data_IF_102725771695
#
_entry.id   IF_102725771695
#
_cell.length_a   1.000
_cell.length_b   1.000
_cell.length_c   1.000
_cell.angle_alpha   90.00
_cell.angle_beta   90.00
_cell.angle_gamma   90.00
#
_symmetry.space_group_name_H-M   'P 1'
#
loop_
_entity.id
_entity.type
_entity.pdbx_description
1 polymer ?
#
# COMPACT_ATOMS: atom_id res chain seq x y z
N UNK A 1 9.19 -7.82 4.37
CA UNK A 1 9.15 -7.36 5.88
C UNK A 1 8.52 -5.49 5.72
N UNK A 2 7.42 -6.44 6.78
CA UNK A 2 6.21 -5.28 6.62
C UNK A 2 7.00 -4.61 8.27
N UNK A 3 7.81 -3.26 8.22
CA UNK A 3 7.64 -2.38 9.37
C UNK A 3 6.55 -1.60 10.09
N UNK A 4 6.41 -1.46 11.41
CA UNK A 4 5.30 -0.62 12.25
C UNK A 4 6.12 0.82 12.89
N UNK A 5 5.84 2.02 11.90
CA UNK A 5 6.54 2.58 12.67
C UNK A 5 5.49 3.19 13.61
N UNK A 6 5.78 3.62 14.95
CA UNK A 6 5.30 4.30 16.05
C UNK A 6 5.39 5.57 16.09
N UNK A 7 4.16 6.32 16.43
CA UNK A 7 4.35 7.46 16.90
C UNK A 7 3.16 7.76 17.94
N UNK A 8 3.46 8.75 18.89
CA UNK A 8 2.48 9.15 20.05
C UNK A 8 2.00 10.27 19.48
N UNK A 9 0.74 10.69 19.64
CA UNK A 9 0.22 11.65 19.68
C UNK A 9 1.03 13.30 19.58
N UNK A 10 1.84 13.28 20.81
CA UNK A 10 2.48 14.41 21.37
C UNK A 10 4.36 14.79 20.21
N UNK A 11 4.57 13.27 19.99
CA UNK A 11 5.77 13.22 19.09
C UNK A 11 5.30 13.96 16.96
N UNK A 12 4.41 13.52 17.25
CA UNK A 12 3.20 14.23 15.54
C UNK A 12 2.70 15.09 16.15
N UNK A 13 2.93 15.91 16.82
CA UNK A 13 2.50 17.49 16.86
C UNK A 13 3.85 18.60 17.11
N UNK A 14 4.38 17.76 17.64
CA UNK A 14 5.90 18.63 17.76
C UNK A 14 7.16 18.08 16.81
N UNK A 15 6.85 17.62 15.51
CA UNK A 15 7.46 16.87 14.01
C UNK A 15 6.83 17.75 13.24
N UNK A 16 5.74 17.75 13.35
CA UNK A 16 4.72 19.05 12.44
C UNK A 16 4.77 20.18 12.87
N UNK A 17 4.66 20.35 14.08
CA UNK A 17 5.20 22.06 14.65
C UNK A 17 6.61 22.91 14.61
N UNK A 18 7.56 22.03 13.96
CA UNK A 18 8.46 22.71 13.47
C UNK A 18 9.61 22.81 14.90
N UNK A 19 9.12 22.36 15.99
CA UNK A 19 9.77 22.37 17.37
C UNK A 19 11.00 21.65 18.04
N UNK A 20 11.45 20.69 17.11
CA UNK A 20 12.20 19.75 18.08
C UNK A 20 13.89 19.87 17.01
N UNK A 21 14.85 20.00 17.75
CA UNK A 21 16.34 19.87 17.42
C UNK A 21 16.89 18.55 18.35
N UNK A 22 18.11 17.99 17.65
CA UNK A 22 18.35 16.60 17.48
C UNK A 22 17.83 15.48 18.46
N UNK A 23 16.82 14.37 17.51
CA UNK A 23 16.21 13.47 18.36
C UNK A 23 17.53 12.29 18.67
N UNK A 24 17.65 11.68 19.72
CA UNK A 24 18.19 10.40 20.40
C UNK A 24 17.86 9.48 18.98
N UNK A 25 18.19 7.85 19.20
CA UNK A 25 18.40 7.05 18.26
C UNK A 25 17.04 6.74 18.37
N UNK A 26 15.89 6.48 17.43
CA UNK A 26 14.38 5.86 17.38
C UNK A 26 14.62 4.82 17.21
N UNK A 27 13.90 3.98 18.18
CA UNK A 27 13.96 1.98 17.66
C UNK A 27 13.05 1.92 16.65
N UNK A 28 13.29 1.73 14.91
CA UNK A 28 12.65 0.48 14.45
C UNK A 28 12.31 -0.89 14.87
N UNK A 29 11.01 -1.35 15.01
CA UNK A 29 10.70 -2.39 14.99
C UNK A 29 10.54 -3.40 13.41
N UNK A 30 11.46 -4.04 13.24
CA UNK A 30 11.77 -5.00 12.41
C UNK A 30 11.11 -6.39 12.52
N UNK A 31 10.64 -6.92 11.62
CA UNK A 31 9.67 -8.45 11.97
C UNK A 31 11.12 -9.43 12.23
N UNK A 32 11.51 -9.92 13.29
CA UNK A 32 12.84 -11.11 13.80
C UNK A 32 12.63 -12.33 12.96
N UNK A 33 11.34 -12.56 12.27
CA UNK A 33 11.54 -13.56 11.51
C UNK A 33 10.84 -13.99 10.32
N UNK A 34 11.35 -13.54 8.74
CA UNK A 34 10.90 -13.54 7.61
C UNK A 34 12.20 -13.45 6.57
N UNK A 35 13.51 -13.46 7.11
CA UNK A 35 14.83 -13.88 6.54
C UNK A 35 15.42 -15.23 6.21
N UNK A 36 15.52 -16.35 7.20
CA UNK A 36 16.36 -17.31 7.27
C UNK A 36 15.93 -18.39 6.53
N UNK A 37 14.49 -18.92 6.06
CA UNK A 37 14.53 -19.86 5.44
C UNK A 37 14.23 -19.98 4.06
N UNK A 38 14.79 -19.19 3.20
CA UNK A 38 14.35 -19.51 1.72
C UNK A 38 15.47 -19.05 0.95
N UNK A 39 16.58 -18.89 1.47
CA UNK A 39 17.82 -18.81 0.72
C UNK A 39 18.58 -19.78 1.09
N UNK A 40 18.34 -21.15 1.08
CA UNK A 40 19.44 -21.85 1.51
C UNK A 40 19.46 -23.50 0.60
N UNK A 41 19.63 -23.51 -0.69
CA UNK A 41 20.18 -24.56 -1.37
C UNK A 41 21.07 -24.20 -2.45
N UNK A 42 22.15 -24.40 -2.61
CA UNK A 42 23.30 -24.63 -4.26
C UNK A 42 22.85 -24.59 -5.43
N UNK A 43 23.63 -23.17 -5.94
CA UNK A 43 23.53 -23.09 -7.20
C UNK A 43 24.22 -24.53 -7.56
N UNK A 44 23.68 -25.08 -8.42
CA UNK A 44 24.02 -25.75 -9.52
C UNK A 44 24.76 -25.78 -10.69
N UNK A 45 25.36 -26.42 -11.63
CA UNK A 45 25.97 -25.78 -12.23
C UNK A 45 24.79 -26.55 -14.08
N UNK A 46 24.94 -25.51 -14.87
CA UNK A 46 24.55 -26.49 -16.37
C UNK A 46 23.74 -26.05 -17.41
N UNK A 47 24.30 -25.49 -18.20
CA UNK A 47 23.61 -25.85 -19.43
C UNK A 47 22.66 -24.41 -20.24
N UNK A 48 22.64 -24.13 -21.29
CA UNK A 48 22.74 -23.19 -21.94
C UNK A 48 20.86 -22.71 -22.70
N UNK A 49 20.55 -21.59 -22.20
CA UNK A 49 19.30 -20.86 -23.42
C UNK A 49 19.50 -19.57 -24.00
N UNK A 50 19.71 -19.71 -25.34
CA UNK A 50 19.76 -18.60 -26.21
C UNK A 50 18.89 -17.71 -25.68
N UNK A 51 19.41 -16.57 -25.54
CA UNK A 51 19.22 -15.47 -25.42
C UNK A 51 18.54 -14.55 -26.93
N UNK A 52 17.00 -14.65 -27.26
CA UNK A 52 16.99 -14.04 -28.06
C UNK A 52 16.33 -12.94 -27.20
N UNK A 53 17.57 -11.72 -27.82
CA UNK A 53 17.74 -10.55 -27.62
C UNK A 53 16.21 -9.69 -28.23
N UNK A 54 15.75 -9.37 -27.00
CA UNK A 54 14.80 -8.28 -27.32
C UNK A 54 15.30 -6.59 -26.98
N UNK A 55 15.65 -6.09 -27.68
CA UNK A 55 16.27 -4.62 -27.95
C UNK A 55 15.08 -3.84 -27.31
N UNK A 56 14.93 -3.96 -25.80
CA UNK A 56 14.23 -3.20 -24.72
C UNK A 56 14.92 -1.77 -24.79
N UNK A 57 14.46 -0.68 -24.97
CA UNK A 57 14.97 0.52 -24.65
C UNK A 57 15.92 0.89 -23.45
N UNK A 58 16.81 0.75 -22.55
CA UNK A 58 17.32 0.65 -21.47
C UNK A 58 17.00 1.64 -20.50
N UNK A 59 16.32 3.27 -20.48
CA UNK A 59 15.80 4.14 -20.63
C UNK A 59 14.52 4.07 -19.71
N UNK A 60 13.57 2.92 -19.84
CA UNK A 60 12.49 3.02 -19.35
C UNK A 60 12.26 1.46 -18.08
N UNK A 61 13.10 1.09 -17.90
CA UNK A 61 13.07 -0.20 -16.95
C UNK A 61 13.30 0.01 -15.75
N UNK A 62 11.87 0.40 -15.13
CA UNK A 62 11.60 0.82 -13.77
C UNK A 62 12.67 -0.56 -12.66
N UNK A 63 12.96 -0.51 -11.41
CA UNK A 63 13.52 -1.22 -10.70
C UNK A 63 13.14 -2.53 -10.75
N UNK A 64 12.17 -3.00 -10.55
CA UNK A 64 10.66 -3.91 -10.46
C UNK A 64 10.83 -4.77 -11.18
N UNK A 65 10.85 -4.26 -12.82
CA UNK A 65 10.82 -4.79 -14.25
C UNK A 65 12.29 -5.69 -14.35
N UNK A 66 13.09 -4.44 -14.10
CA UNK A 66 14.61 -4.79 -14.08
C UNK A 66 14.93 -6.29 -13.17
N UNK A 67 14.44 -6.39 -12.20
CA UNK A 67 14.34 -7.22 -11.23
C UNK A 67 13.85 -8.69 -11.51
N UNK A 68 12.56 -8.41 -12.16
CA UNK A 68 11.96 -9.32 -12.74
C UNK A 68 12.36 -10.46 -13.91
N UNK A 69 13.10 -9.26 -14.47
CA UNK A 69 13.77 -10.19 -15.98
C UNK A 69 15.30 -10.46 -15.78
N UNK A 70 15.57 -9.91 -14.49
CA UNK A 70 17.44 -10.41 -14.36
C UNK A 70 17.28 -11.91 -12.96
N UNK A 71 16.98 -12.99 -13.96
CA UNK A 71 17.26 -14.24 -13.01
C UNK A 71 16.38 -14.89 -12.41
N UNK A 72 15.23 -14.51 -13.04
CA UNK A 72 13.85 -15.71 -12.39
C UNK A 72 12.97 -15.89 -14.03
N UNK A 73 12.75 -17.31 -13.86
CA UNK A 73 11.78 -17.58 -15.23
C UNK A 73 10.92 -17.37 -15.57
N UNK A 74 10.34 -15.78 -15.63
CA UNK A 74 9.12 -14.72 -15.04
C UNK A 74 9.16 -14.46 -16.56
N UNK A 75 8.29 -14.67 -17.69
CA UNK A 75 7.90 -13.55 -18.92
C UNK A 75 7.38 -12.27 -18.71
N UNK A 76 7.61 -11.04 -18.82
CA UNK A 76 7.51 -9.48 -18.36
C UNK A 76 6.40 -9.56 -19.58
N UNK A 77 4.87 -9.25 -19.49
CA UNK A 77 4.42 -8.95 -20.66
C UNK A 77 3.86 -7.30 -20.11
N UNK A 78 3.98 -6.32 -21.42
CA UNK A 78 3.17 -5.18 -21.31
C UNK A 78 1.77 -5.24 -21.90
N UNK A 79 1.27 -4.35 -21.06
CA UNK A 79 -0.07 -4.32 -21.11
C UNK A 79 -0.49 -3.05 -21.96
N UNK A 80 -0.41 -2.53 -23.17
CA UNK A 80 -1.16 -1.53 -23.96
C UNK A 80 -2.60 -1.24 -23.81
N UNK A 81 -3.37 -1.84 -23.28
CA UNK A 81 -4.75 -1.49 -23.74
C UNK A 81 -5.21 -0.80 -22.15
N UNK A 82 -6.25 0.11 -23.07
CA UNK A 82 -6.72 1.25 -21.97
C UNK A 82 -5.88 2.65 -21.81
N UNK A 83 -5.61 2.52 -19.86
CA UNK A 83 -4.71 3.84 -19.78
C UNK A 83 -3.39 2.87 -19.41
N UNK A 84 -2.92 1.90 -19.76
CA UNK A 84 -1.69 0.80 -19.47
C UNK A 84 -1.13 1.07 -17.78
N UNK A 85 -2.47 1.05 -16.84
CA UNK A 85 -2.67 1.06 -15.42
C UNK A 85 -2.41 -0.17 -14.86
N UNK A 86 -2.76 -0.09 -13.61
CA UNK A 86 -2.93 -1.79 -12.56
C UNK A 86 -4.08 -1.90 -13.40
N UNK A 87 -4.91 -1.17 -12.89
CA UNK A 87 -6.33 -2.09 -13.82
C UNK A 87 -6.58 -2.73 -15.00
N UNK A 88 -5.74 -2.22 -15.71
CA UNK A 88 -5.86 -3.16 -17.34
C UNK A 88 -5.02 -4.35 -16.78
N UNK A 89 -3.57 -4.49 -16.32
CA UNK A 89 -2.95 -5.69 -16.27
C UNK A 89 -3.76 -6.56 -15.99
N UNK A 90 -4.59 -5.96 -14.06
CA UNK A 90 -5.15 -7.02 -13.39
C UNK A 90 -6.39 -8.10 -15.07
N UNK A 91 -7.22 -6.65 -15.63
CA UNK A 91 -8.55 -7.16 -16.83
C UNK A 91 -7.59 -8.55 -17.74
N UNK A 92 -6.21 -8.00 -18.17
CA UNK A 92 -5.39 -9.14 -18.72
C UNK A 92 -5.15 -10.41 -18.25
N UNK A 93 -4.42 -10.10 -16.62
CA UNK A 93 -4.38 -11.34 -16.15
C UNK A 93 -5.68 -12.39 -15.90
N UNK A 94 -6.69 -11.73 -15.67
CA UNK A 94 -7.81 -12.53 -15.36
C UNK A 94 -8.17 -13.68 -17.21
N UNK A 95 -8.06 -12.26 -17.88
CA UNK A 95 -8.64 -13.38 -19.63
C UNK A 95 -7.56 -14.20 -19.42
N UNK A 96 -6.07 -14.39 -19.26
CA UNK A 96 -5.27 -15.10 -19.70
C UNK A 96 -5.64 -16.47 -18.49
N UNK A 97 -5.85 -16.17 -16.93
CA UNK A 97 -6.22 -16.92 -16.37
C UNK A 97 -7.54 -17.64 -16.82
N UNK A 98 -8.70 -17.09 -17.08
CA UNK A 98 -9.83 -17.83 -17.75
C UNK A 98 -9.76 -18.36 -18.95
N UNK A 99 -8.62 -18.67 -20.07
CA UNK A 99 -8.06 -19.07 -20.72
C UNK A 99 -7.14 -20.63 -20.24
N UNK A 100 -6.46 -20.64 -19.20
CA UNK A 100 -5.56 -21.69 -18.80
C UNK A 100 -5.84 -21.90 -17.65
N UNK A 101 -7.02 -22.23 -17.36
CA UNK A 101 -7.26 -22.49 -15.67
C UNK A 101 -6.63 -23.55 -14.87
N UNK A 102 -6.69 -24.70 -16.20
CA UNK A 102 -6.29 -25.81 -15.74
C UNK A 102 -4.70 -26.51 -15.68
N UNK A 103 -3.79 -25.02 -16.18
CA UNK A 103 -2.47 -25.26 -15.87
C UNK A 103 -1.80 -24.29 -14.97
N UNK A 104 -2.77 -22.92 -14.88
CA UNK A 104 -2.41 -21.59 -14.33
C UNK A 104 -3.03 -21.34 -13.05
N UNK A 105 -2.18 -20.94 -12.06
CA UNK A 105 -2.63 -20.21 -11.09
C UNK A 105 -2.52 -18.89 -10.63
N UNK A 106 -3.80 -17.91 -10.75
CA UNK A 106 -3.75 -16.79 -11.04
C UNK A 106 -3.10 -16.47 -9.49
N UNK A 107 -2.14 -15.72 -9.61
CA UNK A 107 -1.86 -15.05 -7.64
C UNK A 107 -2.14 -13.68 -7.49
N UNK A 108 -3.48 -13.21 -7.48
CA UNK A 108 -3.92 -11.64 -7.18
C UNK A 108 -3.07 -11.20 -5.92
N UNK A 109 -2.65 -9.83 -6.35
CA UNK A 109 -1.89 -9.30 -5.85
C UNK A 109 -2.87 -8.75 -4.39
N UNK A 110 -3.72 -8.66 -4.20
CA UNK A 110 -5.10 -7.96 -2.83
C UNK A 110 -5.46 -8.80 -2.29
N UNK A 111 -6.67 -8.03 -1.54
CA UNK A 111 -7.63 -8.63 -1.36
C UNK A 111 -9.06 -8.23 -2.07
N UNK A 112 -8.57 -8.18 -3.04
CA UNK A 112 -9.57 -7.90 -4.19
C UNK A 112 -10.26 -9.31 -4.69
N UNK A 113 -10.95 -9.19 -5.87
CA UNK A 113 -11.33 -9.91 -6.86
C UNK A 113 -12.16 -11.35 -6.35
N UNK A 114 -12.80 -12.38 -6.43
CA UNK A 114 -13.42 -13.17 -6.38
C UNK A 114 -13.32 -13.71 -4.83
N UNK A 115 -14.59 -14.49 -4.41
CA UNK A 115 -13.86 -15.43 -3.50
C UNK A 115 -13.46 -16.51 -4.07
N UNK A 116 -12.38 -17.51 -3.69
CA UNK A 116 -12.11 -16.96 -1.94
C UNK A 116 -10.94 -16.01 -1.90
N UNK A 117 -10.25 -15.31 -2.89
CA UNK A 117 -9.23 -14.31 -3.26
C UNK A 117 -8.67 -13.39 -1.95
N UNK A 118 -10.15 -12.72 -1.72
CA UNK A 118 -10.49 -11.58 -0.45
C UNK A 118 -9.68 -12.27 0.76
N UNK A 119 -10.09 -13.22 0.66
CA UNK A 119 -10.05 -13.63 2.14
C UNK A 119 -8.77 -14.69 2.30
N UNK A 120 -8.31 -15.02 1.07
CA UNK A 120 -6.81 -15.85 1.30
C UNK A 120 -6.07 -14.96 1.72
N UNK A 121 -5.86 -13.73 1.07
CA UNK A 121 -4.63 -12.63 0.91
C UNK A 121 -4.72 -11.72 2.33
N UNK A 122 -5.93 -12.16 2.86
CA UNK A 122 -6.33 -11.14 4.15
C UNK A 122 -5.48 -11.87 5.31
N UNK A 123 -5.72 -13.56 4.74
CA UNK A 123 -5.27 -14.87 5.91
C UNK A 123 -3.43 -15.03 5.83
N UNK A 124 -3.30 -14.61 4.15
CA UNK A 124 -1.24 -14.43 4.23
C UNK A 124 -1.23 -13.36 4.86
N UNK A 125 -1.54 -12.18 4.86
CA UNK A 125 -1.05 -10.91 5.91
C UNK A 125 -1.45 -10.59 7.30
N UNK A 126 -2.19 -11.56 7.64
CA UNK A 126 -3.04 -11.79 9.21
C UNK A 126 -1.66 -12.12 10.00
N UNK A 127 -0.20 -12.05 9.67
CA UNK A 127 1.29 -12.33 10.71
C UNK A 127 1.27 -10.63 10.37
N UNK A 128 0.81 -9.63 10.27
CA UNK A 128 1.27 -8.22 10.61
C UNK A 128 0.57 -8.02 11.99
N UNK A 129 -0.99 -7.76 12.08
CA UNK A 129 -2.07 -7.52 12.79
C UNK A 129 -1.19 -8.57 14.38
N UNK A 130 -0.92 -9.72 14.06
CA UNK A 130 -0.34 -10.37 15.15
C UNK A 130 0.95 -10.34 15.50
N UNK A 131 1.78 -9.48 15.05
CA UNK A 131 2.82 -9.25 15.48
C UNK A 131 2.71 -7.89 16.28
N UNK A 132 1.78 -7.02 15.49
CA UNK A 132 1.78 -5.82 16.36
C UNK A 132 1.15 -5.87 17.56
N UNK A 133 -0.26 -6.95 17.40
CA UNK A 133 -0.62 -7.53 18.41
C UNK A 133 0.49 -7.45 19.96
N UNK A 134 1.32 -8.61 19.61
CA UNK A 134 2.25 -8.88 20.55
C UNK A 134 3.32 -7.84 20.87
N UNK A 135 3.60 -6.98 19.74
CA UNK A 135 4.89 -6.03 20.51
C UNK A 135 4.07 -4.93 21.23
N UNK A 136 2.52 -4.82 20.72
CA UNK A 136 2.14 -3.65 21.96
C UNK A 136 2.09 -4.19 22.73
N UNK A 137 1.51 -5.53 23.24
CA UNK A 137 1.43 -6.16 24.74
C UNK A 137 3.11 -6.20 25.09
N UNK A 138 4.27 -6.50 24.57
CA UNK A 138 6.02 -6.58 25.16
C UNK A 138 5.81 -4.75 25.97
N UNK A 139 5.51 -3.71 24.79
CA UNK A 139 6.17 -2.19 24.59
C UNK A 139 4.83 -1.54 25.38
N UNK A 140 3.64 -1.13 25.60
CA UNK A 140 2.75 -0.84 26.08
C UNK A 140 1.60 -1.77 27.18
N UNK A 141 2.01 -2.81 27.52
CA UNK A 141 1.51 -3.51 28.27
C UNK A 141 -0.31 -3.65 27.89
N UNK A 142 -0.43 -3.58 26.41
CA UNK A 142 -2.02 -3.49 26.38
C UNK A 142 -1.72 -3.38 24.58
N UNK A 143 -3.23 -3.42 24.07
CA UNK A 143 -3.28 -3.10 22.87
C UNK A 143 -2.91 -1.60 22.44
N UNK A 144 -2.76 -1.13 20.66
CA UNK A 144 -2.94 0.41 20.41
C UNK A 144 -4.56 0.69 20.37
N UNK A 145 -3.99 2.34 20.90
CA UNK A 145 -5.34 2.74 20.64
C UNK A 145 -5.73 2.79 19.17
N UNK A 146 -5.26 3.18 18.02
CA UNK A 146 -5.37 3.35 16.69
C UNK A 146 -4.26 2.41 15.94
N UNK A 147 -5.03 2.19 14.42
CA UNK A 147 -4.28 1.65 13.52
C UNK A 147 -4.40 2.49 12.35
N UNK A 148 -3.42 2.46 12.09
CA UNK A 148 -3.33 3.68 10.00
C UNK A 148 -2.88 2.80 9.09
N UNK A 149 -3.12 2.47 8.08
CA UNK A 149 -2.90 1.69 6.77
C UNK A 149 -3.69 2.93 5.63
N UNK A 150 -2.63 2.35 4.33
CA UNK A 150 -2.78 2.97 3.09
C UNK A 150 -3.51 1.74 2.81
N UNK A 151 -4.70 2.57 1.97
CA UNK A 151 -6.16 1.57 1.42
C UNK A 151 -5.71 2.15 -0.52
N UNK A 152 -5.11 0.87 -1.19
CA UNK A 152 -5.50 0.71 -2.85
C UNK A 152 -6.47 -0.57 -2.83
N UNK A 153 -5.98 -1.65 -3.31
CA UNK A 153 -6.49 -2.56 -3.25
C UNK A 153 -6.92 -3.15 -1.69
N UNK A 154 -5.83 -2.70 -0.85
CA UNK A 154 -6.15 -3.06 0.88
C UNK A 154 -5.60 -3.86 1.52
N UNK A 155 -4.84 -4.71 1.21
CA UNK A 155 -4.05 -6.06 2.05
C UNK A 155 -3.68 -5.91 2.98
N UNK A 156 -2.27 -4.87 2.61
CA UNK A 156 -1.67 -4.43 3.87
C UNK A 156 -2.42 -4.07 5.27
N UNK A 157 -3.53 -3.11 4.94
CA UNK A 157 -4.60 -2.58 5.85
C UNK A 157 -5.35 -3.74 6.71
N UNK A 158 -6.18 -4.87 5.68
CA UNK A 158 -6.66 -5.83 6.41
C UNK A 158 -5.60 -6.52 6.82
N UNK A 159 -4.22 -6.65 6.64
CA UNK A 159 -3.62 -7.50 7.28
C UNK A 159 -3.03 -6.91 8.77
N UNK A 160 -3.38 -5.71 9.00
CA UNK A 160 -3.10 -4.86 10.29
C UNK A 160 -4.45 -5.23 10.83
N UNK A 161 -5.57 -4.81 10.06
CA UNK A 161 -6.65 -4.81 10.79
C UNK A 161 -7.34 -5.94 11.33
N UNK A 162 -6.95 -6.96 10.72
CA UNK A 162 -7.86 -7.82 10.67
C UNK A 162 -8.05 -8.79 12.48
N UNK A 163 -6.93 -8.50 13.24
CA UNK A 163 -6.59 -9.17 14.17
C UNK A 163 -7.60 -8.55 15.58
N UNK A 164 -7.61 -6.94 15.34
CA UNK A 164 -8.33 -5.85 15.96
C UNK A 164 -9.86 -5.72 15.66
N UNK A 165 -10.65 -6.02 14.77
CA UNK A 165 -12.43 -5.72 14.13
C UNK A 165 -12.78 -6.22 15.75
N UNK A 166 -12.74 -7.27 16.16
CA UNK A 166 -13.35 -7.43 17.56
C UNK A 166 -12.79 -6.62 18.75
N UNK A 167 -12.43 -6.08 18.49
CA UNK A 167 -11.75 -4.58 19.63
C UNK A 167 -11.79 -3.43 19.19
N UNK A 168 -13.38 -3.48 19.78
CA UNK A 168 -14.25 -2.07 19.81
C UNK A 168 -13.36 -0.76 19.72
N UNK A 169 -12.67 -0.63 20.87
CA UNK A 169 -12.26 0.19 21.18
C UNK A 169 -10.98 0.59 20.37
N UNK A 170 -10.32 0.21 20.08
CA UNK A 170 -9.07 0.30 18.60
C UNK A 170 -9.83 0.63 17.66
N UNK A 171 -9.48 2.18 17.26
CA UNK A 171 -9.94 2.70 15.86
C UNK A 171 -9.15 2.32 14.93
N UNK A 172 -9.72 1.99 13.84
CA UNK A 172 -9.23 1.30 12.39
C UNK A 172 -9.61 2.82 10.82
N UNK A 173 -8.12 3.23 11.09
CA UNK A 173 -8.02 4.12 9.78
C UNK A 173 -7.72 3.72 8.23
N UNK A 174 -8.43 3.49 7.79
CA UNK A 174 -7.05 3.24 5.91
C UNK A 174 -7.57 4.80 5.12
N UNK A 175 -6.50 4.45 4.98
CA UNK A 175 -5.56 5.91 3.83
C UNK A 175 -5.82 5.96 2.53
N UNK A 176 -6.80 6.58 1.79
CA UNK A 176 -7.30 6.51 0.01
C UNK A 176 -6.28 7.90 -0.29
N UNK A 177 -5.60 7.30 -1.47
CA UNK A 177 -5.20 8.52 -2.34
C UNK A 177 -6.01 9.55 -2.88
N UNK A 178 -6.37 11.00 -2.21
CA UNK A 178 -7.07 11.83 -2.75
C UNK A 178 -6.75 12.21 -4.20
N UNK A 179 -5.16 11.85 -4.94
CA UNK A 179 -4.77 12.31 -5.72
C UNK A 179 -4.46 13.68 -5.90
N UNK A 180 -4.89 14.58 -6.85
CA UNK A 180 -5.16 16.04 -6.85
C UNK A 180 -6.17 17.13 -5.84
N UNK A 181 -6.79 16.12 -5.81
CA UNK A 181 -8.07 16.52 -4.45
C UNK A 181 -9.17 15.51 -5.10
N UNK A 182 -9.79 15.78 -4.11
CA UNK A 182 -11.22 14.73 -4.17
C UNK A 182 -12.35 15.70 -4.76
N UNK A 183 -12.33 17.01 -5.03
CA UNK A 183 -12.58 17.47 -5.98
C UNK A 183 -12.52 17.87 -7.92
N UNK A 184 -10.68 17.10 -8.09
CA UNK A 184 -10.77 17.41 -8.96
C UNK A 184 -10.92 16.08 -9.95
N UNK A 185 -11.38 15.06 -9.94
CA UNK A 185 -11.45 14.17 -10.42
C UNK A 185 -10.76 12.82 -10.99
N UNK A 186 -9.84 13.33 -10.31
CA UNK A 186 -8.34 12.65 -10.46
C UNK A 186 -8.05 12.13 -9.02
N UNK A 187 -8.88 10.99 -8.41
CA UNK A 187 -8.48 10.87 -7.35
C UNK A 187 -8.49 8.89 -7.38
N UNK A 188 -7.99 8.33 -6.57
CA UNK A 188 -8.09 6.85 -6.30
C UNK A 188 -9.20 6.89 -4.48
N UNK A 189 -9.92 7.56 -4.73
CA UNK A 189 -10.51 7.44 -3.12
C UNK A 189 -11.86 6.58 -3.22
N UNK A 190 -11.99 5.29 -3.03
CA UNK A 190 -12.81 4.44 -3.53
C UNK A 190 -14.42 4.52 -3.12
N UNK A 191 -13.62 4.27 -1.25
CA UNK A 191 -14.48 4.13 -0.08
C UNK A 191 -15.27 5.28 -0.04
N UNK A 192 -14.49 6.54 -0.27
CA UNK A 192 -14.61 8.05 0.05
C UNK A 192 -15.82 8.65 -1.10
N UNK A 193 -15.62 8.09 -2.26
CA UNK A 193 -16.36 8.46 -3.28
C UNK A 193 -16.99 8.03 -4.34
N UNK A 194 -16.67 6.67 -4.51
CA UNK A 194 -16.79 5.61 -5.13
C UNK A 194 -18.68 4.72 -4.32
N UNK A 195 -19.06 4.29 -5.59
CA UNK A 195 -20.53 3.68 -5.10
C UNK A 195 -20.07 1.93 -5.16
N UNK A 196 -21.45 1.10 -4.70
CA UNK A 196 -20.94 -0.20 -4.91
C UNK A 196 -21.65 -0.49 -6.41
N UNK A 197 -20.34 -1.74 -6.67
CA UNK A 197 -20.80 -2.19 -8.09
C UNK A 197 -19.39 -3.27 -7.91
N UNK A 198 -19.88 -3.84 -9.60
CA UNK A 198 -18.93 -5.11 -9.91
C UNK A 198 -17.91 -5.08 -10.49
N UNK A 199 -16.95 -5.02 -10.02
CA UNK A 199 -15.66 -4.90 -10.33
C UNK A 199 -14.67 -6.13 -10.33
N UNK A 200 -13.88 -6.82 -11.05
CA UNK A 200 -12.83 -7.66 -11.60
C UNK A 200 -13.64 -8.96 -10.36
N UNK A 201 -14.43 -9.40 -10.53
CA UNK A 201 -15.10 -10.40 -9.82
C UNK A 201 -15.67 -10.57 -8.46
N UNK A 202 -15.59 -9.49 -8.00
CA UNK A 202 -16.34 -9.08 -6.69
C UNK A 202 -17.04 -7.58 -6.45
N UNK A 203 -18.50 -7.61 -5.53
CA UNK A 203 -19.27 -6.45 -5.62
C UNK A 203 -18.54 -5.61 -4.23
N UNK A 204 -18.48 -4.78 -4.32
CA UNK A 204 -17.53 -3.91 -3.61
C UNK A 204 -18.21 -2.14 -3.76
N UNK A 205 -17.38 -1.29 -3.12
CA UNK A 205 -17.43 -0.47 -3.75
C UNK A 205 -16.35 0.23 -4.55
N UNK A 206 -16.64 0.91 -5.98
CA UNK A 206 -15.80 1.31 -6.75
C UNK A 206 -15.82 2.85 -7.61
N UNK A 207 -14.85 3.22 -7.86
CA UNK A 207 -15.00 4.74 -8.85
C UNK A 207 -15.85 4.20 -10.02
N UNK A 208 -17.35 4.61 -10.01
CA UNK A 208 -17.76 4.57 -11.42
C UNK A 208 -19.20 5.62 -11.59
N UNK A 209 -19.29 6.01 -12.65
CA UNK A 209 -20.65 7.10 -13.15
C UNK A 209 -21.80 6.43 -13.15
N UNK A 210 -22.83 7.35 -13.32
CA UNK A 210 -23.86 7.24 -13.18
C UNK A 210 -24.42 6.00 -13.99
N UNK A 211 -24.11 6.03 -15.43
CA UNK A 211 -24.22 4.38 -15.97
C UNK A 211 -23.25 3.26 -16.02
N UNK A 212 -22.69 3.14 -14.73
CA UNK A 212 -21.79 2.16 -14.40
C UNK A 212 -20.64 1.75 -14.95
N UNK A 213 -19.99 2.91 -15.52
CA UNK A 213 -18.56 2.95 -16.10
C UNK A 213 -17.62 2.84 -15.40
N UNK A 214 -16.70 2.54 -15.51
CA UNK A 214 -15.51 2.59 -14.33
C UNK A 214 -14.45 3.67 -14.88
N UNK A 215 -14.68 4.86 -14.02
CA UNK A 215 -13.72 6.05 -13.30
C UNK A 215 -12.71 5.91 -13.43
N UNK A 216 -11.66 6.17 -14.18
CA UNK A 216 -9.80 5.98 -14.00
C UNK A 216 -9.48 6.58 -12.70
N UNK A 217 -8.97 6.21 -11.89
CA UNK A 217 -7.69 6.41 -10.66
C UNK A 217 -6.73 7.53 -10.88
N UNK A 218 -6.74 8.35 -10.09
CA UNK A 218 -4.90 8.85 -10.09
C UNK A 218 -4.54 8.86 -8.50
N UNK A 219 -3.34 8.50 -9.00
CA UNK A 219 -2.70 8.95 -7.47
C UNK A 219 -1.03 8.91 -7.97
N UNK A 220 -0.29 9.46 -7.50
CA UNK A 220 1.08 9.50 -7.85
C UNK A 220 1.86 8.02 -7.08
N UNK A 221 1.19 7.58 -6.28
CA UNK A 221 1.42 6.09 -6.36
C UNK A 221 0.54 4.59 -6.65
N UNK A 222 1.82 4.22 -7.33
CA UNK A 222 1.22 3.29 -8.81
C UNK A 222 0.60 2.12 -7.86
N UNK A 223 0.86 1.72 -6.34
CA UNK A 223 -0.04 0.68 -5.64
C UNK A 223 -1.17 1.24 -4.65
N UNK A 224 -1.56 2.81 -4.92
CA UNK A 224 -2.97 3.25 -4.50
C UNK A 224 -3.98 3.50 -5.50
N UNK A 225 -3.46 3.68 -6.64
CA UNK A 225 -3.97 3.81 -8.77
C UNK A 225 -4.99 2.65 -8.98
N UNK A 226 -5.86 2.63 -7.90
CA UNK A 226 -6.78 1.27 -8.30
C UNK A 226 -8.36 2.06 -8.64
N UNK A 227 -9.76 1.55 -9.12
CA UNK A 227 -10.47 2.00 -8.90
C UNK A 227 -11.39 1.58 -7.88
N UNK A 228 -10.96 0.43 -7.60
CA UNK A 228 -11.96 -0.52 -6.85
C UNK A 228 -11.61 -1.06 -5.39
N UNK A 229 -11.65 -1.66 -4.36
CA UNK A 229 -11.16 -1.77 -3.48
C UNK A 229 -11.62 -3.25 -2.51
N UNK A 230 -11.02 -4.25 -1.60
CA UNK A 230 -11.48 -5.28 -1.19
C UNK A 230 -13.24 -5.32 -0.20
N UNK A 231 -13.96 -6.14 -1.11
CA UNK A 231 -14.99 -6.51 -0.44
C UNK A 231 -15.46 -6.59 1.31
N UNK A 232 -14.19 -6.87 1.91
CA UNK A 232 -14.23 -6.60 3.35
C UNK A 232 -13.65 -5.26 4.12
N UNK A 233 -13.33 -4.10 3.13
CA UNK A 233 -13.52 -2.77 3.59
C UNK A 233 -14.54 -1.98 3.27
N UNK A 234 -15.32 -2.19 2.57
CA UNK A 234 -16.32 -1.86 2.18
C UNK A 234 -17.61 -2.56 2.87
N UNK A 235 -17.58 -3.65 3.93
CA UNK A 235 -18.22 -4.34 4.75
C UNK A 235 -17.97 -3.23 6.06
N UNK A 236 -16.45 -3.28 6.20
CA UNK A 236 -16.10 -2.74 7.57
C UNK A 236 -16.42 -1.33 7.89
N UNK A 237 -16.56 -0.39 6.34
CA UNK A 237 -17.28 1.16 6.54
C UNK A 237 -18.73 1.14 6.85
N UNK A 238 -19.66 0.11 5.96
CA UNK A 238 -21.01 0.28 6.23
C UNK A 238 -21.09 0.12 7.06
N UNK A 239 -20.52 -1.29 8.49
CA UNK A 239 -20.94 -1.32 9.63
C UNK A 239 -20.34 0.01 10.43
N UNK A 240 -19.60 0.24 9.82
CA UNK A 240 -18.72 2.03 10.75
C UNK A 240 -17.81 1.32 11.56
N UNK A 241 -16.86 0.48 11.31
CA UNK A 241 -16.36 -0.26 12.08
C UNK A 241 -14.40 0.32 11.78
N UNK A 242 -14.43 0.44 10.31
CA UNK A 242 -13.34 1.29 10.02
C UNK A 242 -13.92 2.86 9.73
N UNK A 243 -12.47 3.49 9.63
CA UNK A 243 -12.89 4.72 9.45
C UNK A 243 -11.96 4.93 8.20
N UNK A 244 -12.45 5.69 6.98
CA UNK A 244 -11.47 5.90 6.01
C UNK A 244 -11.25 7.63 5.76
N UNK A 245 -9.78 7.47 5.53
CA UNK A 245 -9.77 9.19 5.05
C UNK A 245 -8.82 9.20 3.83
N UNK A 246 -8.33 10.39 3.32
CA UNK A 246 -7.87 10.24 2.43
C UNK A 246 -7.34 11.71 1.91
N UNK A 247 -6.20 11.40 1.21
CA UNK A 247 -4.24 12.12 1.06
C UNK A 247 -4.36 12.48 0.21
N UNK A 248 -4.04 13.76 -0.61
CA UNK A 248 -3.71 14.30 -1.66
C UNK A 248 -1.93 13.64 -2.10
N UNK A 249 -1.92 13.84 -2.85
CA UNK A 249 0.19 13.40 -4.16
C UNK A 249 0.81 14.13 -3.34
N UNK A 250 0.49 15.66 -2.94
CA UNK A 250 1.27 16.63 -2.24
C UNK A 250 1.63 16.37 -0.93
N UNK A 251 0.18 16.23 -0.11
CA UNK A 251 0.66 15.67 1.82
C UNK A 251 1.39 14.33 1.37
N UNK A 252 1.27 13.66 0.70
CA UNK A 252 1.74 12.16 0.58
C UNK A 252 3.77 12.52 0.41
N UNK A 253 3.75 13.66 -0.65
CA UNK A 253 5.32 13.97 -1.24
C UNK A 253 5.78 14.58 -0.07
N UNK A 254 5.30 15.70 0.82
CA UNK A 254 5.93 16.17 2.61
C UNK A 254 5.99 15.23 3.12
N UNK A 255 5.07 14.16 3.42
CA UNK A 255 5.36 13.12 4.76
C UNK A 255 6.38 12.26 4.28
N UNK A 256 6.73 11.91 2.66
CA UNK A 256 7.96 10.90 2.31
C UNK A 256 9.07 11.70 2.56
N UNK A 257 9.42 13.04 2.07
CA UNK A 257 10.11 14.29 2.36
C UNK A 257 10.69 14.18 4.10
N UNK A 258 9.76 14.34 4.77
CA UNK A 258 9.79 14.47 6.57
C UNK A 258 10.23 13.14 7.37
N UNK A 259 9.70 12.13 6.92
CA UNK A 259 10.13 10.77 7.32
C UNK A 259 11.76 10.49 6.53
N UNK A 260 12.20 10.69 5.51
CA UNK A 260 13.24 10.29 5.01
C UNK A 260 14.03 11.02 5.36
N UNK A 261 13.39 12.58 5.82
CA UNK A 261 14.81 13.39 6.95
C UNK A 261 14.90 13.52 8.36
N UNK A 262 14.03 12.73 8.92
CA UNK A 262 13.81 13.37 10.27
C UNK A 262 14.29 11.38 11.07
N UNK A 263 13.30 10.55 10.08
CA UNK A 263 14.08 9.15 10.63
C UNK A 263 15.04 8.42 9.80
N UNK A 264 15.48 8.51 8.97
CA UNK A 264 16.52 8.38 7.44
C UNK A 264 16.15 6.77 7.16
N UNK A 265 14.71 7.01 7.03
CA UNK A 265 13.64 5.97 6.48
C UNK A 265 13.25 6.44 5.16
N UNK A 266 13.08 5.27 4.06
CA UNK A 266 12.41 5.85 2.97
C UNK A 266 11.83 5.68 2.70
N UNK A 267 10.08 5.63 3.22
CA UNK A 267 9.15 5.16 2.79
C UNK A 267 8.38 4.78 1.20
N UNK A 268 7.90 4.12 1.11
CA UNK A 268 6.67 3.98 -0.05
C UNK A 268 5.80 5.18 -0.29
N UNK A 269 5.81 5.59 -1.60
CA UNK A 269 4.65 6.45 -1.87
C UNK A 269 3.16 6.25 -0.92
N UNK A 270 3.06 4.47 -1.34
CA UNK A 270 2.14 4.27 -0.68
C UNK A 270 1.46 4.45 1.13
N UNK A 271 2.70 3.94 1.74
CA UNK A 271 3.04 4.40 2.89
C UNK A 271 3.13 5.44 3.49
N UNK A 272 3.77 6.63 2.53
CA UNK A 272 3.51 8.17 2.52
C UNK A 272 2.12 8.90 3.42
N UNK A 273 1.09 7.92 2.18
CA UNK A 273 -0.36 8.65 2.54
C UNK A 273 -0.47 8.12 3.83
N UNK A 274 -0.52 7.01 4.35
CA UNK A 274 -0.96 7.13 5.82
C UNK A 274 0.19 7.96 6.94
N UNK A 275 1.38 8.12 6.42
CA UNK A 275 1.83 8.90 7.90
C UNK A 275 1.37 10.46 7.26
N UNK A 276 1.29 10.89 6.24
CA UNK A 276 0.71 12.43 5.88
C UNK A 276 -0.73 12.31 6.35
N UNK A 277 -1.62 11.46 6.94
CA UNK A 277 -2.91 11.70 7.34
C UNK A 277 -2.84 11.24 9.25
N UNK A 278 -1.64 11.26 9.81
CA UNK A 278 -0.76 12.41 10.62
C UNK A 278 -1.05 13.34 11.38
N UNK A 279 -0.48 14.24 10.23
CA UNK A 279 -0.54 15.91 10.61
C UNK A 279 -2.65 16.38 10.78
N UNK A 280 -3.13 15.67 10.36
CA UNK A 280 -4.85 16.38 10.22
C UNK A 280 -4.97 15.01 11.61
N UNK A 281 -4.65 13.65 11.95
CA UNK A 281 -4.90 12.78 12.93
C UNK A 281 -4.54 13.39 14.25
N UNK A 282 -3.27 13.37 14.54
CA UNK A 282 -3.05 13.18 15.58
C UNK A 282 -2.77 15.01 16.81
N UNK A 283 -3.10 16.00 16.44
CA UNK A 283 -3.56 16.78 17.00
C UNK A 283 -4.90 16.69 16.95
N UNK A 284 -5.94 15.53 16.74
CA UNK A 284 -7.52 15.22 17.26
C UNK A 284 -7.08 14.29 18.31
N UNK A 285 -6.21 13.82 18.98
CA UNK A 285 -5.50 12.81 20.01
C UNK A 285 -5.81 13.34 20.89
N UNK A 286 -6.48 12.68 22.43
CA UNK A 286 -5.87 12.70 23.34
C UNK A 286 -4.50 12.39 23.44
N UNK A 287 -3.18 13.08 24.64
CA UNK A 287 -1.86 12.32 24.77
C UNK A 287 -1.85 11.79 25.15
N UNK A 288 -0.65 10.66 25.06
CA UNK A 288 -0.70 9.42 25.58
C UNK A 288 -0.92 8.25 24.57
N UNK A 289 -1.83 9.04 23.73
CA UNK A 289 -2.52 8.21 22.49
C UNK A 289 -1.50 6.99 21.86
N UNK A 290 -1.76 6.28 21.65
CA UNK A 290 -0.87 4.75 21.01
C UNK A 290 -1.56 4.62 19.60
N UNK A 291 -0.64 5.44 18.68
CA UNK A 291 -0.74 5.20 17.13
C UNK A 291 0.31 4.37 16.58
N UNK A 292 -0.05 3.40 15.58
CA UNK A 292 0.13 2.01 14.92
C UNK A 292 -0.05 2.67 13.18
N UNK A 293 1.38 3.22 12.96
CA UNK A 293 0.78 3.06 11.25
C UNK A 293 1.85 1.64 10.25
N UNK A 294 0.98 1.31 9.62
CA UNK A 294 1.53 0.02 9.09
C UNK A 294 2.53 0.70 7.87
N UNK A 295 3.60 0.52 8.06
CA UNK A 295 4.80 0.77 6.86
C UNK A 295 4.85 -0.21 5.79
N UNK A 296 3.93 -0.40 5.28
CA UNK A 296 3.53 -0.90 4.29
C UNK A 296 4.80 -1.76 2.73
N UNK A 297 5.44 -0.37 2.69
CA UNK A 297 6.93 -0.98 1.71
C UNK A 297 7.55 0.28 1.75
N UNK A 298 8.89 0.33 1.43
CA UNK A 298 10.01 1.25 1.39
C UNK A 298 10.46 1.59 0.18
N UNK A 299 10.27 2.73 0.35
CA UNK A 299 10.32 3.84 -1.31
C UNK A 299 11.88 3.68 -2.13
N UNK A 300 12.65 2.66 -2.39
CA UNK A 300 13.34 2.67 -2.95
C UNK A 300 13.58 2.42 -4.39
N UNK A 301 12.13 1.94 -4.77
CA UNK A 301 11.40 1.78 -5.86
C UNK A 301 10.54 3.14 -6.55
N UNK A 302 10.67 4.37 -5.67
CA UNK A 302 9.87 5.73 -5.61
C UNK A 302 10.21 6.65 -5.75
N UNK A 303 11.89 6.53 -5.55
CA UNK A 303 13.41 7.65 -5.29
C UNK A 303 12.79 8.00 -6.48
N UNK A 304 13.27 7.83 -7.83
CA UNK A 304 13.58 8.02 -9.05
C UNK A 304 12.36 9.02 -9.29
N UNK A 305 10.91 8.42 -9.21
CA UNK A 305 9.24 9.68 -9.62
C UNK A 305 9.92 10.39 -8.93
N UNK A 306 10.03 10.39 -7.41
CA UNK A 306 10.00 11.51 -6.17
C UNK A 306 11.23 12.51 -6.80
N UNK A 307 12.23 12.11 -6.88
CA UNK A 307 13.51 13.04 -7.55
C UNK A 307 13.23 13.69 -8.94
N UNK A 308 12.52 13.37 -9.97
CA UNK A 308 11.83 14.23 -11.07
C UNK A 308 10.86 15.13 -10.60
N UNK A 309 9.90 14.85 -9.87
CA UNK A 309 9.03 15.58 -9.10
C UNK A 309 9.50 16.97 -8.54
N UNK A 310 10.69 16.49 -7.40
CA UNK A 310 11.02 17.62 -6.60
C UNK A 310 12.55 18.61 -7.12
N UNK A 311 12.68 17.79 -8.16
CA UNK A 311 13.92 18.38 -9.53
C UNK A 311 13.14 18.98 -10.43
N UNK A 312 11.94 19.37 -10.83
CA UNK A 312 11.23 20.31 -11.58
C UNK A 312 10.99 21.25 -10.38
N UNK A 313 10.49 21.10 -9.56
CA UNK A 313 10.45 22.63 -8.37
C UNK A 313 11.83 23.34 -8.64
N UNK A 314 12.78 22.95 -8.41
CA UNK A 314 14.10 23.57 -8.57
C UNK A 314 14.25 24.61 -9.70
N UNK A 315 13.77 23.94 -11.02
CA UNK A 315 14.04 24.63 -12.15
C UNK A 315 12.98 25.79 -12.76
N UNK A 316 12.26 26.07 -11.89
CA UNK A 316 11.28 27.45 -11.96
C UNK A 316 11.30 28.21 -10.91
#
# INVERSE_FOLDING_TARGET
MFCCQKFSAEECRATYAGLIHPLRPREMWASDKVAGDVYGKEVGDGSGVEEEDMHVDGSKILPPIARAGRGRHTKVRPVNAGTATLKDATSEAIRDWVTNVETTHYILGSVCGPHPYPMMVRNFHDCIGKEVRRQALEKWGGKPDVLVACVGGGSNAMGLFNNFVDDKEVRLIGVEAAGFGLDSGKHAATLTLGSQGVLHGAMSYLLQDEEGQIIEPHSISAGLDYPGVGPEHSFLKDIGRAEYASVTDAEALEAFKLVSRLEGIIPALETSHALAHLEKLCPTLPDGTKVVVNFSGRGDKDVQTVMKILGSDLSS
#
